data_IF_589977161349
#
_entry.id   IF_589977161349
#
_cell.length_a   1.000
_cell.length_b   1.000
_cell.length_c   1.000
_cell.angle_alpha   90.00
_cell.angle_beta   90.00
_cell.angle_gamma   90.00
#
_symmetry.space_group_name_H-M   'P 1'
#
loop_
_entity.id
_entity.type
_entity.pdbx_description
1 polymer ?
#
# COMPACT_ATOMS: atom_id res chain seq x y z
N UNK A 1 22.47 -18.04 10.49
CA UNK A 1 22.72 -16.57 10.85
C UNK A 1 21.99 -15.66 11.27
N UNK A 2 22.40 -14.64 12.28
CA UNK A 2 21.61 -14.02 13.06
C UNK A 2 21.30 -12.58 12.48
N UNK A 3 19.69 -12.46 12.75
CA UNK A 3 19.37 -10.70 12.09
C UNK A 3 19.93 -9.63 13.18
N UNK A 4 20.72 -8.96 12.56
CA UNK A 4 20.94 -7.90 13.70
C UNK A 4 20.06 -6.55 13.36
N UNK A 5 19.55 -6.26 11.92
CA UNK A 5 18.43 -5.86 12.27
C UNK A 5 17.16 -5.77 11.08
N UNK A 6 16.11 -5.05 11.16
CA UNK A 6 15.12 -5.42 10.53
C UNK A 6 14.79 -4.05 9.47
N UNK A 7 14.25 -3.61 8.49
CA UNK A 7 14.48 -2.36 7.75
C UNK A 7 12.56 -2.62 7.33
N UNK A 8 11.87 -2.20 7.52
CA UNK A 8 10.30 -2.43 6.86
C UNK A 8 10.45 -1.13 5.69
N UNK A 9 10.23 -1.77 4.56
CA UNK A 9 10.25 -0.81 3.66
C UNK A 9 8.90 -0.82 2.94
N UNK A 10 7.68 0.25 2.99
CA UNK A 10 6.72 0.26 2.62
C UNK A 10 6.24 1.23 2.15
N UNK A 11 4.86 0.78 1.13
CA UNK A 11 3.91 1.62 0.75
C UNK A 11 2.71 1.63 0.88
N UNK A 12 1.95 2.24 1.65
CA UNK A 12 0.73 1.89 2.29
C UNK A 12 -0.01 3.09 2.77
N UNK A 13 -0.58 3.74 1.59
CA UNK A 13 -1.64 4.64 1.89
C UNK A 13 -2.36 4.65 3.06
N UNK A 14 -3.13 3.83 2.77
CA UNK A 14 -3.82 3.72 4.29
C UNK A 14 -3.59 2.76 5.44
N UNK A 15 -2.07 2.55 5.72
CA UNK A 15 -1.99 1.85 7.05
C UNK A 15 -1.91 0.61 6.99
N UNK A 16 -2.52 -0.37 5.98
CA UNK A 16 -2.84 -2.09 6.34
C UNK A 16 -1.32 -2.57 6.11
N UNK A 17 -0.60 -2.25 5.31
CA UNK A 17 0.40 -3.02 4.50
C UNK A 17 1.52 -2.92 5.86
N UNK A 18 1.79 -1.89 6.25
CA UNK A 18 2.53 -1.83 7.12
C UNK A 18 2.43 -2.09 9.27
N UNK A 19 1.08 -1.83 8.90
CA UNK A 19 0.72 -2.98 10.28
C UNK A 19 0.72 -4.09 10.37
N UNK A 20 0.96 -4.77 8.92
CA UNK A 20 0.93 -6.24 8.09
C UNK A 20 2.85 -6.18 8.46
N UNK A 21 3.65 -5.84 8.07
CA UNK A 21 4.95 -5.58 8.17
C UNK A 21 5.26 -5.58 9.78
N UNK A 22 5.25 -4.52 10.17
CA UNK A 22 5.28 -4.55 12.06
C UNK A 22 4.84 -5.36 12.60
N UNK A 23 4.25 -6.18 12.50
CA UNK A 23 3.49 -7.60 13.11
C UNK A 23 4.68 -8.46 12.75
N UNK A 24 4.97 -8.72 11.81
CA UNK A 24 5.80 -10.12 10.75
C UNK A 24 7.31 -9.55 11.68
N UNK A 25 7.85 -8.09 11.53
CA UNK A 25 9.19 -7.80 12.68
C UNK A 25 9.17 -8.39 14.10
N UNK A 26 8.35 -8.23 14.83
CA UNK A 26 7.61 -7.71 15.70
C UNK A 26 8.68 -9.04 16.83
N UNK A 27 8.40 -10.26 16.21
CA UNK A 27 8.68 -11.80 17.20
C UNK A 27 10.27 -11.58 16.74
N UNK A 28 10.91 -10.99 15.77
CA UNK A 28 12.05 -11.29 15.28
C UNK A 28 13.20 -11.05 16.46
N UNK A 29 12.83 -9.69 16.81
CA UNK A 29 13.23 -8.74 18.15
C UNK A 29 14.36 -7.98 17.91
N UNK A 30 14.65 -7.77 16.64
CA UNK A 30 15.95 -7.07 16.21
C UNK A 30 15.86 -5.77 16.30
N UNK A 31 16.48 -4.40 16.03
CA UNK A 31 16.06 -3.14 16.00
C UNK A 31 15.31 -2.85 14.30
N UNK A 32 14.37 -1.87 14.54
CA UNK A 32 13.54 -1.83 13.44
C UNK A 32 13.52 -0.29 12.92
N UNK A 33 14.19 -0.43 11.80
CA UNK A 33 14.15 0.96 11.05
C UNK A 33 13.30 0.86 9.67
N UNK A 34 12.58 2.11 9.19
CA UNK A 34 11.75 1.95 8.18
C UNK A 34 12.36 3.39 7.33
N UNK A 35 11.87 2.57 5.85
CA UNK A 35 11.78 3.01 4.55
C UNK A 35 10.05 3.41 4.33
N UNK A 36 10.16 4.52 4.05
CA UNK A 36 8.17 5.13 3.79
C UNK A 36 8.34 5.27 2.25
N UNK A 37 8.08 4.49 1.62
CA UNK A 37 7.72 4.83 0.23
C UNK A 37 6.21 4.86 -0.12
N UNK A 38 5.72 6.01 0.96
CA UNK A 38 4.04 6.50 0.70
C UNK A 38 4.05 7.99 -0.07
N UNK A 39 4.93 8.66 1.10
CA UNK A 39 4.87 10.16 0.40
C UNK A 39 5.37 10.53 -0.69
N UNK A 40 4.44 11.64 -1.40
CA UNK A 40 5.14 12.26 -2.19
C UNK A 40 6.62 12.35 -3.03
N UNK A 41 7.42 12.96 -1.84
CA UNK A 41 8.94 12.93 -1.37
C UNK A 41 9.73 11.50 -1.89
N UNK A 42 9.13 10.25 -1.19
CA UNK A 42 9.75 9.21 -1.80
C UNK A 42 10.12 9.06 -3.39
N UNK A 43 9.38 9.78 -4.23
CA UNK A 43 9.70 9.59 -5.77
C UNK A 43 10.73 10.32 -6.22
N UNK A 44 11.57 11.20 -5.25
CA UNK A 44 12.81 12.04 -5.84
C UNK A 44 13.68 11.54 -4.32
N UNK A 45 13.40 10.71 -3.64
CA UNK A 45 14.49 10.67 -2.10
C UNK A 45 15.55 9.36 -3.05
N UNK A 46 16.82 9.88 -2.49
CA UNK A 46 17.78 9.09 -2.70
C UNK A 46 17.69 7.79 -1.49
N UNK A 47 18.13 6.59 -1.58
CA UNK A 47 18.08 5.68 -0.68
C UNK A 47 19.10 5.05 -0.86
N UNK A 48 19.67 4.79 0.61
CA UNK A 48 20.84 4.29 1.21
C UNK A 48 20.67 2.55 0.48
N UNK A 49 21.55 1.89 0.08
CA UNK A 49 21.89 0.78 -0.18
C UNK A 49 21.80 -0.14 0.55
N UNK A 50 20.70 -1.19 0.86
CA UNK A 50 20.37 -2.58 1.98
C UNK A 50 21.57 -3.44 1.87
N UNK A 51 22.09 -3.85 3.42
CA UNK A 51 23.33 -4.88 3.66
C UNK A 51 22.50 -5.46 4.44
N UNK A 52 23.35 -5.84 5.23
CA UNK A 52 23.49 -6.99 6.61
C UNK A 52 22.11 -7.00 7.40
N UNK A 53 21.06 -6.55 6.67
CA UNK A 53 19.42 -6.49 7.36
C UNK A 53 18.54 -7.66 6.51
N UNK A 54 17.65 -7.46 7.19
CA UNK A 54 16.82 -8.57 7.08
C UNK A 54 15.47 -7.21 6.66
N UNK A 55 14.91 -7.23 5.04
CA UNK A 55 13.88 -6.20 4.43
C UNK A 55 12.31 -7.01 4.64
N UNK A 56 11.20 -5.92 5.00
CA UNK A 56 10.21 -6.65 5.20
C UNK A 56 9.43 -5.36 3.63
N UNK A 57 8.95 -6.16 2.60
CA UNK A 57 9.03 -4.98 1.40
C UNK A 57 7.49 -5.17 1.40
N UNK A 58 6.44 -4.36 2.03
CA UNK A 58 5.04 -4.52 2.04
C UNK A 58 4.25 -3.35 0.82
N UNK A 59 3.45 -3.73 0.22
CA UNK A 59 2.82 -2.89 -0.18
C UNK A 59 0.55 -3.39 -0.39
N UNK A 60 -0.08 -2.51 -0.88
CA UNK A 60 -1.09 -2.99 -1.12
C UNK A 60 -1.71 -3.62 -2.65
N UNK A 61 -2.81 -4.39 -2.60
CA UNK A 61 -3.09 -4.90 -3.49
C UNK A 61 -4.18 -4.21 -4.19
N UNK A 62 -3.76 -3.26 -5.72
CA UNK A 62 -4.68 -2.53 -6.48
C UNK A 62 -5.27 -3.32 -8.01
N UNK A 63 -6.25 -3.49 -7.87
CA UNK A 63 -6.77 -4.12 -9.31
C UNK A 63 -6.17 -5.72 -9.62
N UNK A 64 -5.33 -6.43 -8.59
CA UNK A 64 -4.48 -7.79 -8.32
C UNK A 64 -3.18 -7.42 -8.52
N UNK A 65 -2.73 -6.65 -8.99
CA UNK A 65 -1.33 -6.02 -8.97
C UNK A 65 -1.07 -4.60 -8.07
N UNK A 66 0.79 -4.75 -8.04
CA UNK A 66 1.09 -3.80 -6.65
C UNK A 66 0.68 -2.54 -7.53
N UNK A 67 0.16 -1.08 -7.05
CA UNK A 67 0.45 0.37 -7.72
C UNK A 67 1.42 0.56 -8.27
N UNK A 68 1.25 1.29 -9.47
CA UNK A 68 2.17 1.14 -10.11
C UNK A 68 3.62 2.92 -9.75
N UNK A 69 3.09 3.68 -8.56
CA UNK A 69 3.92 4.00 -7.48
C UNK A 69 4.23 3.73 -6.59
N UNK A 70 3.92 2.65 -6.13
CA UNK A 70 5.23 1.61 -5.48
C UNK A 70 6.02 0.48 -6.43
N UNK A 71 5.72 0.26 -7.28
CA UNK A 71 6.41 -0.47 -8.42
C UNK A 71 7.82 0.56 -8.70
N UNK A 72 7.35 1.74 -8.79
CA UNK A 72 8.37 3.02 -9.46
C UNK A 72 9.69 3.32 -8.43
N UNK A 73 8.87 3.32 -7.24
CA UNK A 73 9.48 3.61 -5.94
C UNK A 73 10.68 2.31 -5.19
N UNK A 74 9.92 1.52 -5.67
CA UNK A 74 10.52 0.07 -4.80
C UNK A 74 11.94 0.37 -6.22
N UNK A 75 11.37 0.76 -7.33
CA UNK A 75 12.90 0.34 -8.11
C UNK A 75 13.84 0.74 -8.07
N UNK A 76 13.57 1.84 -7.27
CA UNK A 76 14.90 2.79 -6.60
C UNK A 76 15.56 2.32 -5.75
N UNK A 77 15.37 1.34 -5.02
CA UNK A 77 15.87 0.52 -3.99
C UNK A 77 17.50 0.43 -4.59
N UNK A 78 18.46 -0.10 -4.14
CA UNK A 78 19.63 -0.65 -4.25
C UNK A 78 20.02 -1.66 -3.37
N UNK A 79 20.16 -2.88 -3.50
CA UNK A 79 20.39 -4.16 -2.77
C UNK A 79 21.45 -5.00 -3.04
N UNK A 80 22.21 -6.12 -2.55
CA UNK A 80 23.21 -6.77 -3.12
C UNK A 80 22.72 -8.48 -2.04
N UNK A 81 22.14 -8.84 -2.74
CA UNK A 81 21.56 -10.38 -2.25
C UNK A 81 20.74 -10.35 -0.33
N UNK A 82 20.70 -9.19 -0.26
CA UNK A 82 20.16 -8.60 0.78
C UNK A 82 18.70 -9.61 1.12
N UNK A 83 18.31 -10.47 2.07
CA UNK A 83 17.19 -10.92 2.45
C UNK A 83 15.92 -10.45 2.66
N UNK A 84 14.98 -10.64 1.58
CA UNK A 84 13.53 -9.88 1.83
C UNK A 84 12.41 -10.52 1.96
N UNK A 85 11.16 -10.58 2.92
CA UNK A 85 10.13 -10.84 2.55
C UNK A 85 9.30 -10.19 2.22
N UNK A 86 8.50 -10.59 1.62
CA UNK A 86 8.07 -10.29 0.60
C UNK A 86 6.48 -9.88 0.89
N UNK A 87 5.70 -9.21 1.05
CA UNK A 87 4.22 -8.72 1.82
C UNK A 87 3.39 -7.91 0.22
N UNK A 88 2.23 -8.08 0.63
CA UNK A 88 0.89 -7.83 0.08
C UNK A 88 -0.30 -7.92 1.11
N UNK A 89 -1.03 -6.46 0.96
CA UNK A 89 -2.62 -6.67 1.62
C UNK A 89 -3.34 -6.60 0.84
N UNK A 90 -4.63 -6.95 0.73
CA UNK A 90 -5.64 -7.49 0.03
C UNK A 90 -6.68 -6.92 0.42
N UNK A 91 -7.40 -6.16 -0.56
CA UNK A 91 -9.17 -6.07 0.48
C UNK A 91 -9.92 -7.37 0.37
N UNK A 92 -9.33 -8.64 0.50
CA UNK A 92 -10.86 -10.03 0.99
C UNK A 92 -10.93 -10.26 -0.51
N UNK A 93 -11.02 -10.21 -1.32
CA UNK A 93 -11.03 -10.39 -2.58
C UNK A 93 -10.06 -11.93 -3.41
N UNK A 94 -9.31 -11.38 -3.86
CA UNK A 94 -8.30 -11.32 -4.04
C UNK A 94 -6.69 -10.83 -4.46
N UNK A 95 -5.24 -11.68 -4.55
CA UNK A 95 -4.67 -10.55 -4.50
C UNK A 95 -3.96 -11.09 -6.15
N UNK A 96 -4.18 -11.85 -6.81
CA UNK A 96 -3.94 -12.08 -8.19
C UNK A 96 -2.44 -12.53 -8.21
N UNK A 97 -2.02 -11.43 -9.36
CA UNK A 97 -0.47 -11.64 -9.57
C UNK A 97 0.36 -10.62 -8.65
N UNK A 98 0.09 -9.51 -7.38
CA UNK A 98 0.53 -9.16 -7.10
C UNK A 98 1.91 -9.20 -6.22
N UNK A 99 1.74 -10.62 -5.52
CA UNK A 99 2.87 -11.17 -4.61
C UNK A 99 3.83 -11.44 -5.58
N UNK A 100 3.85 -12.10 -7.03
CA UNK A 100 4.96 -12.91 -7.95
C UNK A 100 5.53 -11.35 -8.37
N UNK A 101 4.82 -10.07 -8.44
CA UNK A 101 5.24 -8.93 -9.19
C UNK A 101 6.12 -8.55 -8.60
N UNK A 102 5.46 -8.20 -7.09
CA UNK A 102 6.28 -7.76 -6.12
C UNK A 102 7.92 -8.11 -5.99
N UNK A 103 7.84 -9.53 -5.23
CA UNK A 103 8.76 -10.67 -5.56
C UNK A 103 9.84 -10.24 -6.66
N UNK A 104 9.50 -10.56 -7.95
CA UNK A 104 9.98 -10.23 -9.15
C UNK A 104 11.03 -8.69 -9.08
N UNK A 105 10.15 -7.60 -8.81
CA UNK A 105 10.64 -6.44 -8.99
C UNK A 105 11.56 -6.55 -7.49
N UNK A 106 11.40 -7.02 -6.59
CA UNK A 106 12.61 -7.22 -5.10
C UNK A 106 13.79 -7.66 -5.48
N UNK A 107 13.81 -8.42 -6.69
CA UNK A 107 14.59 -9.46 -7.52
C UNK A 107 15.54 -8.43 -8.45
N UNK A 108 14.87 -7.97 -8.92
CA UNK A 108 15.05 -6.54 -9.89
C UNK A 108 16.16 -6.15 -9.50
N UNK A 109 16.17 -5.31 -8.08
CA UNK A 109 17.16 -4.17 -7.14
C UNK A 109 17.81 -4.82 -6.26
N UNK A 110 18.13 -6.49 -6.33
CA UNK A 110 19.16 -7.06 -5.77
C UNK A 110 18.61 -7.28 -4.27
N UNK A 111 17.14 -7.78 -3.73
CA UNK A 111 16.69 -8.35 -2.81
C UNK A 111 16.35 -9.83 -3.27
N UNK A 112 17.09 -10.76 -2.67
CA UNK A 112 16.74 -12.07 -2.07
C UNK A 112 15.71 -12.45 -1.41
N UNK A 113 14.28 -12.77 -2.08
CA UNK A 113 13.14 -13.05 -1.20
C UNK A 113 13.51 -14.40 -1.03
N UNK A 114 12.98 -14.65 0.24
CA UNK A 114 13.30 -15.69 1.24
C UNK A 114 12.43 -16.13 1.81
N UNK A 115 10.77 -15.53 1.92
CA UNK A 115 9.63 -15.60 2.35
C UNK A 115 8.65 -14.98 1.96
N UNK A 116 7.42 -14.99 1.41
CA UNK A 116 6.44 -14.39 0.93
C UNK A 116 5.36 -14.77 1.38
N UNK A 117 4.43 -13.56 2.01
CA UNK A 117 2.62 -13.64 2.28
C UNK A 117 2.03 -12.84 1.84
N UNK A 118 1.14 -13.50 1.43
CA UNK A 118 -0.37 -12.39 0.85
C UNK A 118 -1.72 -12.08 2.27
N UNK A 119 -1.91 -11.15 3.06
CA UNK A 119 -2.72 -10.50 4.32
C UNK A 119 -3.73 -9.46 3.57
N UNK A 120 -4.94 -10.07 4.50
CA UNK A 120 -6.29 -9.25 4.39
C UNK A 120 -5.90 -8.33 4.82
N UNK A 121 -6.51 -7.09 4.38
CA UNK A 121 -6.55 -5.60 4.89
C UNK A 121 -7.76 -5.47 4.53
N UNK A 122 -8.18 -4.22 5.28
CA UNK A 122 -9.62 -3.83 5.13
C UNK A 122 -9.86 -2.90 3.81
N UNK A 123 -10.16 -3.32 2.70
CA UNK A 123 -10.40 -2.29 1.48
C UNK A 123 -10.45 -0.93 1.39
N UNK A 124 -10.02 -0.15 0.43
CA UNK A 124 -9.53 1.20 0.71
C UNK A 124 -10.81 1.94 0.80
N UNK A 125 -11.92 1.21 0.06
CA UNK A 125 -13.30 1.87 -0.64
C UNK A 125 -14.35 1.16 0.26
N UNK A 126 -13.79 0.65 1.64
CA UNK A 126 -15.01 0.21 2.31
C UNK A 126 -15.33 1.60 3.17
N UNK A 127 -16.50 1.40 3.22
CA UNK A 127 -16.89 2.39 4.26
C UNK A 127 -17.81 1.58 5.17
N UNK A 128 -19.00 2.47 6.28
CA UNK A 128 -19.72 1.47 7.13
C UNK A 128 -20.84 1.13 6.54
N UNK A 129 -21.41 1.67 5.97
CA UNK A 129 -22.81 1.26 5.26
C UNK A 129 -22.57 0.47 3.64
N UNK A 130 -20.90 -0.13 3.60
CA UNK A 130 -20.78 -1.00 2.58
C UNK A 130 -19.08 -2.06 3.10
N UNK A 131 -19.45 -2.52 4.38
CA UNK A 131 -18.00 -2.78 4.74
C UNK A 131 -17.71 -4.11 3.73
N UNK A 132 -15.98 -3.89 3.78
CA UNK A 132 -15.72 -4.82 2.58
C UNK A 132 -14.29 -5.19 3.67
N UNK A 133 -14.19 -6.35 4.40
CA UNK A 133 -12.97 -6.31 5.63
C UNK A 133 -12.56 -5.18 6.80
N UNK A 134 -13.83 -4.87 7.14
CA UNK A 134 -13.74 -3.91 8.09
C UNK A 134 -13.00 -4.08 9.38
N UNK A 135 -12.31 -3.51 9.48
CA UNK A 135 -11.34 -2.95 10.66
C UNK A 135 -10.27 -4.12 10.69
N UNK A 136 -9.97 -4.65 9.38
CA UNK A 136 -8.78 -5.82 9.17
C UNK A 136 -7.51 -5.34 8.81
N UNK A 137 -6.16 -5.25 8.90
CA UNK A 137 -6.04 -6.42 9.89
C UNK A 137 -6.55 -6.21 10.93
N UNK A 138 -7.22 -7.20 11.93
CA UNK A 138 -7.57 -7.23 13.06
C UNK A 138 -6.57 -8.23 14.04
N UNK A 139 -6.94 -8.24 15.66
CA UNK A 139 -5.75 -9.02 16.39
C UNK A 139 -5.59 -10.20 15.60
N UNK A 140 -6.22 -11.48 15.57
CA UNK A 140 -6.27 -12.28 14.66
C UNK A 140 -4.95 -12.26 13.62
N UNK A 141 -5.25 -11.69 12.34
CA UNK A 141 -4.62 -11.27 11.28
C UNK A 141 -2.98 -10.99 11.66
N UNK A 142 -2.86 -9.85 12.70
CA UNK A 142 -1.51 -9.62 13.77
C UNK A 142 -1.12 -10.85 13.94
N UNK A 143 -1.54 -11.42 14.88
CA UNK A 143 -0.80 -12.93 15.75
C UNK A 143 -0.55 -13.67 14.75
N UNK A 144 -1.33 -14.25 13.42
CA UNK A 144 -0.70 -14.65 11.78
C UNK A 144 0.57 -14.17 11.66
N UNK A 145 0.42 -13.20 11.66
CA UNK A 145 1.32 -12.26 10.88
C UNK A 145 2.83 -12.25 12.11
N UNK A 146 2.73 -12.09 13.26
CA UNK A 146 3.56 -12.82 13.94
C UNK A 146 3.84 -14.25 14.13
N UNK A 147 3.12 -15.32 13.85
CA UNK A 147 3.30 -16.89 13.82
C UNK A 147 4.05 -16.43 12.81
N UNK A 148 4.25 -15.80 11.58
CA UNK A 148 5.09 -15.96 10.16
C UNK A 148 6.27 -15.42 10.16
N UNK A 149 6.52 -14.39 10.84
CA UNK A 149 7.60 -13.42 11.46
C UNK A 149 8.70 -14.55 12.17
N UNK A 150 7.73 -15.42 13.69
CA UNK A 150 9.04 -16.34 14.11
C UNK A 150 9.08 -17.15 13.03
N UNK A 151 8.23 -17.76 12.01
CA UNK A 151 8.96 -18.83 11.31
C UNK A 151 10.05 -18.36 9.82
N UNK A 152 9.48 -17.03 9.81
CA UNK A 152 10.72 -16.75 9.42
C UNK A 152 12.31 -16.87 10.13
N UNK A 153 11.89 -15.88 11.55
CA UNK A 153 13.22 -16.09 11.84
C UNK A 153 13.94 -17.45 12.28
N UNK A 154 13.44 -18.41 12.47
CA UNK A 154 13.37 -19.68 12.69
C UNK A 154 14.01 -20.59 11.59
N UNK A 155 13.65 -20.06 10.43
CA UNK A 155 14.69 -20.34 8.80
C UNK A 155 15.68 -19.50 8.44
N UNK A 156 16.05 -18.49 8.96
CA UNK A 156 17.02 -17.63 9.10
C UNK A 156 18.18 -18.12 9.99
N UNK A 157 17.56 -18.62 10.59
CA UNK A 157 18.67 -18.98 12.30
C UNK A 157 19.21 -20.26 11.75
N UNK A 158 18.58 -21.16 10.89
CA UNK A 158 19.29 -22.39 10.83
C UNK A 158 20.24 -22.36 9.52
N UNK A 159 20.35 -21.49 8.63
CA UNK A 159 21.43 -21.26 7.77
C UNK A 159 22.49 -20.12 7.94
N UNK A 160 23.69 -21.20 7.31
CA UNK A 160 24.86 -20.42 7.41
C UNK A 160 24.89 -19.81 6.85
N UNK A 161 24.59 -19.40 5.14
CA UNK A 161 24.57 -18.67 4.34
C UNK A 161 23.06 -18.29 3.81
N UNK A 162 23.23 -17.05 3.71
CA UNK A 162 21.63 -16.96 3.01
C UNK A 162 21.49 -17.47 1.37
N UNK A 163 22.55 -17.85 0.44
CA UNK A 163 22.84 -18.56 -0.77
C UNK A 163 21.62 -19.96 0.16
N UNK A 164 22.01 -20.45 0.32
CA UNK A 164 21.50 -21.70 1.04
C UNK A 164 19.91 -21.75 1.06
N UNK A 165 19.47 -20.42 1.16
CA UNK A 165 17.54 -20.37 1.10
C UNK A 165 17.06 -20.16 -0.48
N UNK A 166 16.64 -20.79 -0.90
CA UNK A 166 15.87 -20.84 -2.23
C UNK A 166 15.56 -19.67 -2.30
N UNK A 167 15.26 -18.84 -3.72
CA UNK A 167 13.79 -18.30 -3.65
C UNK A 167 13.06 -18.25 -3.64
N UNK A 168 11.85 -17.65 -2.57
CA UNK A 168 10.31 -17.99 -2.90
C UNK A 168 9.72 -17.22 -3.01
N UNK A 169 9.10 -17.71 -4.64
CA UNK A 169 7.95 -16.45 -5.13
C UNK A 169 6.71 -17.03 -4.61
N UNK A 170 5.57 -16.23 -4.67
CA UNK A 170 4.56 -16.28 -4.37
C UNK A 170 3.17 -16.87 -5.59
N UNK A 171 2.26 -17.64 -5.34
CA UNK A 171 1.33 -17.43 -6.27
C UNK A 171 1.24 -16.39 -6.92
N UNK A 172 1.21 -16.50 -8.52
CA UNK A 172 0.97 -15.96 -9.87
C UNK A 172 1.21 -16.35 -11.06
N UNK A 173 1.17 -15.41 -12.16
CA UNK A 173 1.10 -15.54 -13.21
C UNK A 173 2.24 -14.80 -13.97
N UNK A 174 3.28 -15.65 -14.37
CA UNK A 174 4.05 -14.90 -15.25
C UNK A 174 3.87 -15.15 -16.64
N UNK A 175 3.67 -14.39 -17.56
CA UNK A 175 3.27 -13.25 -17.63
C UNK A 175 2.12 -12.88 -16.94
N UNK A 176 2.55 -11.30 -16.22
CA UNK A 176 1.47 -10.99 -15.36
C UNK A 176 0.32 -10.92 -16.19
N UNK A 177 -0.74 -10.76 -15.99
CA UNK A 177 -2.59 -10.85 -16.33
C UNK A 177 -2.36 -8.75 -17.17
N UNK A 178 -1.97 -8.53 -18.10
CA UNK A 178 -1.79 -7.24 -18.76
C UNK A 178 -2.82 -6.23 -18.70
N UNK A 179 -4.06 -6.93 -18.69
CA UNK A 179 -5.44 -5.90 -18.36
C UNK A 179 -5.62 -5.10 -17.38
N UNK A 180 -4.55 -4.97 -16.13
CA UNK A 180 -4.75 -4.28 -14.82
C UNK A 180 -3.66 -3.26 -14.51
N UNK A 181 -2.51 -3.45 -15.31
CA UNK A 181 -1.56 -2.13 -14.68
C UNK A 181 -1.57 -1.17 -15.56
N UNK A 182 -2.04 -1.14 -16.93
CA UNK A 182 -2.27 0.61 -17.36
C UNK A 182 -3.75 0.62 -17.92
N UNK A 183 -4.58 -0.18 -17.57
CA UNK A 183 -5.85 -0.53 -18.21
C UNK A 183 -6.67 0.23 -17.10
N UNK A 184 -6.67 0.74 -15.75
CA UNK A 184 -7.88 1.48 -14.75
C UNK A 184 -7.87 2.39 -15.55
N UNK A 185 -7.01 2.74 -16.39
CA UNK A 185 -7.50 4.57 -17.39
C UNK A 185 -8.35 3.94 -18.64
N UNK A 186 -8.08 2.42 -18.89
CA UNK A 186 -8.35 2.28 -20.68
C UNK A 186 -10.05 1.61 -20.54
N UNK A 187 -10.09 0.96 -19.32
CA UNK A 187 -10.89 -0.23 -19.25
C UNK A 187 -12.13 1.29 -18.89
N UNK A 188 -12.98 1.35 -19.66
CA UNK A 188 -14.42 2.32 -19.62
C UNK A 188 -15.04 2.86 -18.48
N UNK A 189 -13.91 2.82 -17.52
CA UNK A 189 -13.85 3.56 -16.06
C UNK A 189 -14.09 4.43 -16.52
N UNK A 190 -14.49 5.42 -17.36
CA UNK A 190 -14.76 6.72 -18.30
C UNK A 190 -15.12 8.07 -17.13
N UNK A 191 -15.40 7.29 -15.84
CA UNK A 191 -16.21 8.39 -14.87
C UNK A 191 -15.62 7.67 -13.60
N UNK A 192 -14.67 7.41 -13.23
CA UNK A 192 -13.87 6.87 -12.16
C UNK A 192 -13.33 8.43 -11.78
N UNK A 193 -13.99 8.97 -11.57
CA UNK A 193 -13.58 10.53 -10.76
C UNK A 193 -13.26 10.52 -9.42
N UNK A 194 -12.00 11.03 -9.09
CA UNK A 194 -11.67 11.05 -7.86
C UNK A 194 -12.16 11.12 -6.64
N UNK A 195 -11.83 10.64 -5.75
CA UNK A 195 -12.90 11.57 -4.14
C UNK A 195 -13.05 12.92 -4.33
N UNK A 196 -13.85 13.78 -4.27
CA UNK A 196 -14.33 14.99 -3.68
C UNK A 196 -14.42 15.55 -2.43
N UNK A 197 -14.84 17.04 -2.23
CA UNK A 197 -14.71 17.92 -1.08
C UNK A 197 -16.03 18.11 -0.78
N UNK A 198 -16.92 18.11 0.23
CA UNK A 198 -18.08 18.36 0.78
C UNK A 198 -17.67 19.40 1.38
N UNK A 199 -17.75 20.96 0.79
CA UNK A 199 -17.05 22.12 0.92
C UNK A 199 -18.16 22.63 1.81
N UNK A 200 -19.26 22.70 2.16
CA UNK A 200 -19.95 22.93 3.61
C UNK A 200 -19.57 22.10 5.06
N UNK A 201 -18.72 21.54 4.97
CA UNK A 201 -18.63 20.75 5.99
C UNK A 201 -16.81 20.49 6.36
N UNK A 202 -16.13 20.76 5.18
CA UNK A 202 -14.65 21.02 5.03
C UNK A 202 -14.16 22.09 5.96
N UNK A 203 -13.69 21.55 7.05
CA UNK A 203 -12.59 22.42 7.85
C UNK A 203 -11.03 22.73 7.35
N UNK A 204 -10.94 22.74 6.39
CA UNK A 204 -9.20 23.02 5.64
C UNK A 204 -8.16 22.52 5.99
N UNK A 205 -8.36 21.36 6.97
CA UNK A 205 -7.43 21.00 7.90
C UNK A 205 -5.49 20.36 6.96
N UNK A 206 -6.32 20.60 6.04
CA UNK A 206 -4.58 19.87 4.87
C UNK A 206 -4.90 18.33 4.96
N UNK A 207 -5.07 17.64 5.93
CA UNK A 207 -5.19 15.84 5.95
C UNK A 207 -5.06 15.83 4.89
N UNK A 208 -6.05 15.73 4.11
CA UNK A 208 -6.34 14.94 2.97
C UNK A 208 -4.98 14.91 1.70
N UNK A 209 -4.46 16.72 1.52
CA UNK A 209 -3.11 16.73 0.87
C UNK A 209 -1.81 16.25 1.57
N UNK A 210 -2.18 16.24 3.10
CA UNK A 210 -0.97 15.27 3.84
C UNK A 210 -0.81 13.92 3.31
N UNK A 211 -1.72 13.36 3.88
CA UNK A 211 -1.92 11.52 2.98
C UNK A 211 -2.20 11.31 1.96
N UNK A 212 -2.00 12.50 0.92
CA UNK A 212 -1.94 11.91 -1.04
C UNK A 212 -0.49 11.40 -1.09
N UNK A 213 -0.92 9.73 -1.69
CA UNK A 213 0.88 9.26 -1.77
C UNK A 213 1.16 9.95 -3.22
N UNK A 214 0.35 10.51 -3.68
CA UNK A 214 0.51 10.69 -5.24
C UNK A 214 1.03 12.32 -5.46
N UNK A 215 0.28 13.21 -4.27
CA UNK A 215 0.21 14.53 -4.44
C UNK A 215 -0.92 15.19 -5.23
N UNK A 216 -1.68 14.36 -5.17
CA UNK A 216 -3.07 15.06 -6.50
C UNK A 216 -4.01 15.66 -5.67
N UNK A 217 -4.24 15.72 -4.22
CA UNK A 217 -5.18 16.68 -3.57
C UNK A 217 -3.87 18.71 -3.03
N UNK A 218 -4.86 19.00 -3.65
CA UNK A 218 -3.93 20.30 -2.91
C UNK A 218 -5.36 21.04 -2.58
N UNK A 219 -4.96 22.46 -1.67
CA UNK A 219 -5.31 23.26 -1.58
C UNK A 219 -5.17 24.75 -1.59
N UNK A 220 -6.18 25.03 -2.64
CA UNK A 220 -5.66 26.36 -3.77
C UNK A 220 -6.48 27.55 -3.11
N UNK A 221 -6.23 28.95 -3.32
CA UNK A 221 -7.21 30.16 -3.41
C UNK A 221 -8.01 30.03 -5.03
N UNK A 222 -9.64 30.42 -4.75
CA UNK A 222 -10.27 30.28 -6.22
C UNK A 222 -10.75 31.92 -5.82
N UNK A 223 -10.03 32.76 -6.87
CA UNK A 223 -11.03 34.32 -6.34
C UNK A 223 -10.53 35.12 -7.62
N UNK A 224 -11.21 35.73 -8.07
CA UNK A 224 -11.14 36.35 -9.61
C UNK A 224 -10.69 37.85 -9.60
N UNK A 225 -10.07 38.11 -8.09
CA UNK A 225 -9.03 39.19 -8.44
C UNK A 225 -8.30 39.38 -7.14
N UNK A 226 -6.91 40.15 -7.64
CA UNK A 226 -5.42 39.84 -6.44
C UNK A 226 -6.15 41.11 -5.95
N UNK A 227 -6.94 42.01 -6.16
CA UNK A 227 -6.79 42.87 -5.14
C UNK A 227 -7.45 42.78 -3.49
N UNK A 228 -6.27 43.10 -2.29
CA UNK A 228 -6.76 43.03 -1.06
C UNK A 228 -7.77 43.72 -0.53
N UNK A 229 -8.48 44.34 -1.19
CA UNK A 229 -9.41 45.07 -0.58
C UNK A 229 -11.33 44.99 -0.74
N UNK A 230 -11.25 43.88 -1.53
CA UNK A 230 -12.70 42.82 -1.66
C UNK A 230 -12.63 41.37 -1.53
N UNK A 231 -11.89 40.99 -0.77
CA UNK A 231 -11.28 39.73 -0.87
C UNK A 231 -12.32 38.68 -0.28
N UNK A 232 -12.53 37.97 -1.44
CA UNK A 232 -13.18 36.83 -1.08
C UNK A 232 -12.67 35.70 -1.98
N UNK A 233 -11.82 35.38 -1.58
CA UNK A 233 -10.72 34.13 -2.06
C UNK A 233 -11.16 33.05 -0.82
N UNK A 234 -11.91 32.01 -1.34
CA UNK A 234 -12.21 30.94 -1.16
C UNK A 234 -11.59 29.69 -1.34
N UNK A 235 -10.66 29.15 -0.29
CA UNK A 235 -9.99 28.37 -0.13
C UNK A 235 -10.58 27.09 -0.81
N UNK A 236 -10.11 26.24 -1.92
CA UNK A 236 -11.05 24.98 -2.24
C UNK A 236 -10.09 23.76 -2.28
N UNK A 237 -10.32 22.45 -1.70
CA UNK A 237 -9.60 21.20 -1.77
C UNK A 237 -9.99 20.85 -3.36
N UNK A 238 -9.08 20.57 -3.68
CA UNK A 238 -9.05 19.82 -5.14
C UNK A 238 -8.23 18.99 -4.73
N UNK A 239 -8.77 17.69 -6.30
CA UNK A 239 -7.99 16.47 -6.98
C UNK A 239 -7.66 16.47 -8.25
N UNK A 240 -6.36 16.67 -8.36
CA UNK A 240 -5.98 16.22 -9.72
C UNK A 240 -6.39 15.01 -10.26
N UNK A 241 -6.94 14.36 -11.17
CA UNK A 241 -8.00 13.29 -11.57
C UNK A 241 -6.40 12.52 -12.38
N UNK A 242 -5.95 12.67 -13.26
CA UNK A 242 -4.88 12.08 -13.54
C UNK A 242 -3.65 11.76 -12.68
N UNK A 243 -3.31 12.25 -11.82
CA UNK A 243 -2.68 11.46 -10.82
C UNK A 243 -3.13 11.15 -9.38
N UNK A 244 -4.20 10.99 -9.14
CA UNK A 244 -5.25 10.32 -8.49
C UNK A 244 -5.24 8.71 -8.65
N UNK A 245 -4.23 7.97 -7.74
CA UNK A 245 -4.53 6.74 -7.40
C UNK A 245 -5.70 5.94 -7.21
N UNK A 246 -6.85 6.62 -6.64
CA UNK A 246 -7.69 5.88 -5.95
C UNK A 246 -7.65 5.50 -4.47
N UNK A 247 -6.66 5.44 -4.23
CA UNK A 247 -6.15 4.57 -2.81
C UNK A 247 -7.19 5.21 -1.76
N UNK A 248 -7.81 6.11 -1.55
CA UNK A 248 -9.22 7.09 -0.58
C UNK A 248 -8.25 7.11 0.88
N UNK A 249 -7.20 7.03 0.42
CA UNK A 249 -6.45 7.52 2.03
C UNK A 249 -7.03 9.08 2.48
N UNK A 250 -6.89 9.86 1.21
CA UNK A 250 -7.63 10.85 1.66
C UNK A 250 -9.47 11.40 2.45
N UNK A 251 -9.93 9.81 2.14
CA UNK A 251 -11.02 10.00 2.33
C UNK A 251 -11.12 9.04 4.11
N UNK A 252 -10.26 7.89 4.10
CA UNK A 252 -10.18 7.20 5.76
C UNK A 252 -9.33 8.52 6.86
N UNK A 253 -8.87 9.18 6.47
CA UNK A 253 -8.08 10.68 7.36
C UNK A 253 -8.96 11.76 6.94
N UNK A 254 -9.90 11.69 6.64
CA UNK A 254 -10.81 13.11 7.06
C UNK A 254 -10.93 13.52 8.60
N UNK A 255 -10.89 14.12 9.14
CA UNK A 255 -11.39 13.86 10.53
C UNK A 255 -12.79 14.49 10.91
N UNK A 256 -13.92 14.84 9.78
CA UNK A 256 -14.80 15.51 9.61
C UNK A 256 -15.66 14.79 8.42
N UNK A 257 -15.27 13.86 7.40
CA UNK A 257 -15.87 12.89 6.55
C UNK A 257 -16.19 13.96 5.65
N UNK A 258 -15.23 14.61 4.79
CA UNK A 258 -15.44 15.98 4.57
C UNK A 258 -15.17 15.25 3.04
N UNK A 259 -14.25 14.67 2.96
CA UNK A 259 -13.97 13.63 1.69
C UNK A 259 -14.42 12.60 1.40
N UNK A 260 -15.25 12.57 0.19
CA UNK A 260 -16.17 11.80 0.05
C UNK A 260 -15.82 11.24 -1.46
N UNK A 261 -15.94 9.09 -1.57
CA UNK A 261 -16.11 9.19 -2.60
C UNK A 261 -17.10 9.47 -4.02
N UNK A 262 -16.18 8.81 -5.40
CA UNK A 262 -17.49 9.60 -6.27
C UNK A 262 -18.72 8.56 -6.45
N UNK A 263 -19.70 9.02 -6.68
CA UNK A 263 -20.87 8.05 -7.48
C UNK A 263 -20.68 6.89 -7.45
N UNK A 264 -19.62 5.95 -8.90
CA UNK A 264 -18.83 5.28 -9.12
C UNK A 264 -18.33 4.87 -8.82
N UNK A 265 -17.25 4.77 -7.52
CA UNK A 265 -16.63 4.56 -6.66
C UNK A 265 -17.86 4.16 -5.88
N UNK A 266 -18.72 4.32 -5.36
CA UNK A 266 -19.54 3.75 -4.42
C UNK A 266 -20.70 2.69 -5.06
N UNK A 267 -20.75 2.70 -6.68
CA UNK A 267 -21.23 1.97 -7.09
C UNK A 267 -20.41 0.58 -6.97
N UNK A 268 -19.45 0.47 -7.19
CA UNK A 268 -18.19 -0.67 -7.42
C UNK A 268 -17.73 -1.07 -6.46
N UNK A 269 -18.39 -0.44 -4.86
CA UNK A 269 -18.11 -0.66 -3.56
C UNK A 269 -19.04 -1.59 -3.36
N UNK A 270 -20.41 -1.37 -3.81
CA UNK A 270 -21.72 -1.67 -3.26
C UNK A 270 -22.00 -3.13 -3.98
N UNK A 271 -20.97 -3.22 -4.98
CA UNK A 271 -21.24 -4.76 -5.82
C UNK A 271 -19.86 -5.31 -5.54
N UNK A 272 -18.99 -5.02 -4.88
CA UNK A 272 -17.90 -5.45 -4.29
C UNK A 272 -18.58 -6.45 -3.30
N UNK A 273 -18.96 -5.59 -2.23
CA UNK A 273 -19.14 -5.72 -0.63
C UNK A 273 -20.49 -6.78 -1.00
N UNK A 274 -21.48 -6.83 -1.99
CA UNK A 274 -22.43 -7.48 -2.01
C UNK A 274 -21.93 -8.99 -2.65
N UNK A 275 -21.10 -8.67 -3.16
CA UNK A 275 -20.01 -10.72 -3.50
C UNK A 275 -18.79 -10.79 -2.88
N UNK A 276 -18.59 -9.98 -1.31
CA UNK A 276 -17.33 -9.99 -0.62
C UNK A 276 -17.52 -11.29 -0.30
N UNK A 277 -16.76 -12.49 -0.31
CA UNK A 277 -16.19 -13.68 0.07
C UNK A 277 -16.50 -13.52 1.98
N UNK A 278 -16.74 -14.57 2.57
CA UNK A 278 -16.46 -15.40 3.99
C UNK A 278 -14.76 -14.68 4.34
N UNK A 279 -14.94 -14.69 5.62
CA UNK A 279 -13.64 -14.57 6.24
C UNK A 279 -12.28 -15.30 5.37
N UNK A 280 -11.35 -14.13 4.95
CA UNK A 280 -10.00 -15.52 4.10
C UNK A 280 -9.05 -15.44 4.84
N UNK A 281 -8.35 -16.34 5.01
CA UNK A 281 -7.03 -16.99 6.04
C UNK A 281 -5.50 -16.05 4.82
N UNK A 282 -4.95 -15.55 5.42
CA UNK A 282 -3.31 -15.31 5.10
C UNK A 282 -3.08 -16.64 4.45
N UNK A 283 -2.22 -16.10 3.37
CA UNK A 283 -1.20 -17.28 2.62
C UNK A 283 0.19 -16.43 3.10
N UNK A 284 0.81 -18.01 2.99
CA UNK A 284 2.30 -17.32 3.61
C UNK A 284 3.27 -18.41 2.78
N UNK A 285 4.29 -18.36 2.09
CA UNK A 285 5.38 -19.30 1.79
C UNK A 285 6.72 -19.08 2.69
N UNK A 286 7.56 -20.13 2.11
CA UNK A 286 8.82 -20.09 3.48
C UNK A 286 9.74 -21.02 2.31
#
# INVERSE_FOLDING_TARGET
>A
MNIESVKIVSFSPTGNSRKIAESIAKPIKAPIEYVNLTPPSAKTQDFKEFHNELVIVATPVYAGRIPNEAAFRIRKLKANDTPAVIVVTYGNRAYEDALIELSDIASEVGFKPIAAGAFVGEHSWSIPKMPTAHGRPDLEDLEKAEEFGKKIKEKYERVDDIKEIPPVTGHGKNPYTLHMRGQLKWYNFGELTSPSTDEEICIKCGKCVEVCPTGAVTIKYVGSNPSPSLGLSILVVSTDEDTCIWCCACVKNCPVDARIMSKRMLRSQENRWKRSPERKEPETFL
#
